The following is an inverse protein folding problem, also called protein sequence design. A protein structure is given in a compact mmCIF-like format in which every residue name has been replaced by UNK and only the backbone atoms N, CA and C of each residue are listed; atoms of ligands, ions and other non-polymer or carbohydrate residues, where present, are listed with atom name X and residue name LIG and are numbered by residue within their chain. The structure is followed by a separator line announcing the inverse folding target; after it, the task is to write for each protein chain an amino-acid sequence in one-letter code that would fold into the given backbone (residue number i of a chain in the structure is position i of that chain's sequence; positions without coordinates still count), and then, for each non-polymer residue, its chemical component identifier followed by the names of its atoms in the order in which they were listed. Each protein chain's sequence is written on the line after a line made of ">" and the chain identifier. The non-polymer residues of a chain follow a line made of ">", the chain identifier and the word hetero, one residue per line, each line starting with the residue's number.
data_IF_020302565504
#
_entry.id   IF_020302565504
#
_cell.length_a   1.000
_cell.length_b   1.000
_cell.length_c   1.000
_cell.angle_alpha   90.00
_cell.angle_beta   90.00
_cell.angle_gamma   90.00
#
_symmetry.space_group_name_H-M   'P 1'
#
loop_
_entity.id
_entity.type
_entity.pdbx_description
1 polymer ?
#
# COMPACT_ATOMS: atom_id res chain seq x y z
N UNK A 1 10.26 -6.38 -5.49
CA UNK A 1 10.22 -5.60 -3.94
C UNK A 1 9.40 -5.20 -3.68
N UNK A 2 8.29 -5.58 -2.68
CA UNK A 2 6.64 -5.02 -2.47
C UNK A 2 7.16 -4.85 -0.54
N UNK A 3 6.64 -3.46 -0.52
CA UNK A 3 6.67 -2.52 1.07
C UNK A 3 5.40 -2.82 1.54
N UNK A 4 4.66 -3.04 1.93
CA UNK A 4 3.47 -3.00 3.18
C UNK A 4 4.14 -1.96 4.26
N UNK A 5 3.15 -0.84 4.82
CA UNK A 5 3.48 -0.32 6.34
C UNK A 5 2.42 -0.67 7.02
N UNK A 6 1.80 -1.25 6.89
CA UNK A 6 0.44 -1.45 7.58
C UNK A 6 -0.59 -2.51 7.39
N UNK A 7 -1.45 -2.92 8.03
CA UNK A 7 -2.33 -4.20 7.76
C UNK A 7 -3.17 -4.35 6.80
N UNK A 8 -3.60 -3.24 6.57
CA UNK A 8 -4.50 -3.07 5.05
C UNK A 8 -3.58 -3.22 3.86
N UNK A 9 -2.42 -2.62 4.28
CA UNK A 9 -1.81 -3.12 3.29
C UNK A 9 -0.85 -4.17 2.62
N UNK A 10 -1.01 -5.12 3.95
CA UNK A 10 -0.21 -6.59 3.60
C UNK A 10 -1.06 -7.17 2.98
N UNK A 11 -2.75 -7.00 3.30
CA UNK A 11 -3.92 -7.59 2.68
C UNK A 11 -3.71 -7.42 0.91
N UNK A 12 -3.88 -6.04 0.65
CA UNK A 12 -2.99 -5.66 -0.92
C UNK A 12 -1.89 -6.12 -1.17
N UNK A 13 -0.85 -6.42 -0.76
CA UNK A 13 0.60 -6.94 -1.01
C UNK A 13 0.25 -8.47 -1.16
N UNK A 14 -0.72 -9.05 -0.37
CA UNK A 14 -0.50 -10.46 -0.61
C UNK A 14 -1.36 -10.80 -1.98
N UNK A 15 -2.60 -10.36 -2.19
CA UNK A 15 -3.31 -10.31 -3.27
C UNK A 15 -2.17 -10.06 -4.72
N UNK A 16 -1.78 -8.61 -4.68
CA UNK A 16 -0.47 -8.68 -5.68
C UNK A 16 0.29 -9.50 -5.79
N UNK A 17 1.01 -10.15 -4.87
CA UNK A 17 1.90 -11.33 -5.18
C UNK A 17 1.41 -12.21 -5.56
N UNK A 18 0.29 -12.61 -5.11
CA UNK A 18 -0.84 -13.74 -5.56
C UNK A 18 -1.28 -13.63 -6.89
N UNK A 19 -1.61 -12.97 -7.45
CA UNK A 19 -1.94 -12.32 -8.81
C UNK A 19 -0.58 -12.45 -9.92
N UNK A 20 -0.12 -11.92 -9.21
CA UNK A 20 1.79 -11.59 -10.33
C UNK A 20 2.41 -13.33 -10.15
N UNK A 21 2.19 -13.65 -9.41
CA UNK A 21 2.65 -15.07 -9.50
C UNK A 21 2.17 -16.31 -10.48
N UNK A 22 0.30 -15.67 -10.29
CA UNK A 22 -0.25 -16.71 -11.21
C UNK A 22 0.09 -16.38 -13.05
N UNK A 23 0.50 -14.85 -13.09
CA UNK A 23 0.48 -14.51 -14.31
C UNK A 23 1.73 -14.88 -15.16
N UNK A 24 2.74 -14.88 -13.91
CA UNK A 24 4.11 -15.14 -14.42
C UNK A 24 4.79 -16.73 -14.08
N UNK A 25 3.66 -17.72 -13.45
CA UNK A 25 3.92 -19.03 -13.88
C UNK A 25 4.99 -19.23 -12.34
N UNK A 26 5.34 -18.11 -11.38
CA UNK A 26 5.88 -18.29 -10.52
C UNK A 26 7.52 -18.01 -10.66
N UNK A 27 7.87 -17.41 -11.88
CA UNK A 27 9.36 -17.18 -12.07
C UNK A 27 9.50 -15.79 -11.59
N UNK A 28 8.82 -14.97 -10.53
CA UNK A 28 8.68 -14.00 -9.93
C UNK A 28 9.42 -13.97 -8.41
N UNK A 29 10.44 -13.29 -7.81
CA UNK A 29 10.83 -13.34 -6.32
C UNK A 29 10.22 -12.18 -5.70
N UNK A 30 10.02 -12.71 -4.83
CA UNK A 30 9.40 -11.23 -3.57
C UNK A 30 10.56 -11.42 -2.48
N UNK A 31 10.58 -10.08 -2.28
CA UNK A 31 11.13 -9.62 -0.68
C UNK A 31 10.88 -8.17 -0.98
N UNK A 32 10.76 -8.25 0.75
CA UNK A 32 10.41 -6.88 0.89
C UNK A 32 10.15 -6.61 2.35
N UNK A 33 8.84 -5.80 2.41
CA UNK A 33 7.76 -5.71 3.85
C UNK A 33 6.80 -6.21 3.60
N UNK A 34 6.70 -7.26 4.72
CA UNK A 34 4.95 -7.51 4.62
C UNK A 34 4.19 -8.15 5.63
N UNK A 35 3.51 -8.33 6.20
CA UNK A 35 2.33 -9.10 6.94
C UNK A 35 2.94 -10.34 6.68
N UNK A 36 1.99 -10.81 7.56
CA UNK A 36 1.66 -12.76 7.71
C UNK A 36 0.98 -12.99 6.31
N UNK A 37 0.48 -11.58 5.58
CA UNK A 37 -1.15 -12.59 4.48
C UNK A 37 0.60 -12.22 3.20
N UNK A 38 1.41 -11.74 2.99
CA UNK A 38 2.43 -11.46 2.21
C UNK A 38 3.08 -12.30 2.30
N UNK A 39 3.37 -13.07 3.29
CA UNK A 39 4.19 -13.92 3.87
C UNK A 39 3.90 -15.18 3.08
N UNK A 40 2.33 -15.50 3.82
CA UNK A 40 1.77 -16.43 2.73
C UNK A 40 1.63 -16.40 1.39
N UNK A 41 1.77 -15.61 0.64
CA UNK A 41 2.01 -15.00 -0.45
C UNK A 41 3.58 -15.15 -1.10
N UNK A 42 4.00 -15.57 0.03
CA UNK A 42 5.67 -16.22 -0.91
C UNK A 42 6.56 -14.58 -0.59
N UNK A 43 6.55 -13.69 0.20
CA UNK A 43 7.41 -12.39 0.33
C UNK A 43 7.93 -12.72 1.53
N UNK A 44 9.52 -12.62 1.39
CA UNK A 44 10.37 -12.69 2.50
C UNK A 44 10.49 -11.63 3.01
N UNK A 45 10.12 -11.52 4.17
CA UNK A 45 10.40 -10.01 4.85
C UNK A 45 11.02 -10.06 5.40
N UNK A 46 11.91 -8.38 5.44
CA UNK A 46 13.24 -8.44 6.03
C UNK A 46 13.09 -7.73 7.46
N UNK A 47 11.91 -7.27 7.85
CA UNK A 47 11.75 -7.26 9.62
C UNK A 47 9.88 -7.33 9.86
N UNK A 48 9.31 -7.66 10.92
CA UNK A 48 8.25 -7.32 10.97
C UNK A 48 7.53 -5.89 10.85
N UNK A 49 6.27 -6.43 9.95
CA UNK A 49 5.64 -5.02 9.83
C UNK A 49 5.05 -4.09 10.93
N UNK A 50 5.11 -4.72 11.77
CA UNK A 50 4.42 -4.21 12.66
C UNK A 50 5.24 -2.87 13.58
N UNK A 51 6.66 -2.85 13.15
CA UNK A 51 8.21 -2.10 13.31
C UNK A 51 7.96 -0.82 12.57
N UNK A 52 6.83 -0.72 11.39
CA UNK A 52 6.47 -0.01 10.50
C UNK A 52 4.39 0.39 11.00
N UNK A 53 3.87 0.16 11.14
CA UNK A 53 2.56 -0.31 11.90
C UNK A 53 2.49 1.18 12.83
N UNK A 54 2.14 2.32 12.87
CA UNK A 54 2.12 3.34 13.78
C UNK A 54 0.74 3.87 13.89
N UNK A 55 -0.44 2.95 15.13
CA UNK A 55 -1.67 3.87 15.17
C UNK A 55 -1.40 5.35 16.04
N UNK A 56 -1.53 6.30 15.37
CA UNK A 56 -1.45 8.07 16.32
C UNK A 56 -0.53 8.08 16.36
N UNK A 57 -0.52 9.68 16.81
CA UNK A 57 0.55 11.31 16.75
C UNK A 57 1.14 11.04 18.39
N UNK A 58 0.85 9.95 19.14
CA UNK A 58 1.59 9.89 20.52
C UNK A 58 2.61 9.28 20.70
N UNK A 59 2.03 7.79 19.74
CA UNK A 59 3.13 6.77 19.74
C UNK A 59 4.39 6.51 18.57
N UNK A 60 4.48 7.28 17.73
CA UNK A 60 5.19 7.90 16.39
C UNK A 60 6.75 8.31 17.31
N UNK A 61 6.71 9.34 18.29
CA UNK A 61 8.17 9.70 18.70
C UNK A 61 9.16 8.91 19.21
N UNK A 62 8.93 7.96 19.85
CA UNK A 62 9.83 7.22 20.66
C UNK A 62 10.06 6.14 19.55
N UNK A 63 9.21 5.71 17.87
CA UNK A 63 9.46 4.90 17.11
C UNK A 63 10.08 5.27 16.39
N UNK A 64 10.24 6.69 15.94
CA UNK A 64 10.51 7.41 15.07
C UNK A 64 12.24 6.89 14.93
N UNK A 65 13.41 6.69 15.69
CA UNK A 65 14.66 6.31 15.65
C UNK A 65 14.13 5.14 15.14
N UNK A 66 14.13 3.79 15.32
CA UNK A 66 13.65 2.48 14.81
C UNK A 66 12.89 2.64 13.78
N UNK A 67 11.92 4.01 13.25
CA UNK A 67 11.51 3.66 11.22
C UNK A 67 12.71 4.13 10.86
N UNK A 68 13.40 5.38 11.02
CA UNK A 68 14.54 5.63 10.14
C UNK A 68 15.45 4.65 10.13
N UNK A 69 16.09 3.91 11.22
CA UNK A 69 16.57 3.08 11.25
C UNK A 69 15.88 1.39 10.02
N UNK A 70 14.96 1.48 10.41
CA UNK A 70 14.34 0.37 9.50
C UNK A 70 14.07 0.85 7.66
N UNK A 71 14.10 2.31 7.78
CA UNK A 71 14.16 3.21 6.39
C UNK A 71 15.57 2.84 5.66
N UNK A 72 16.30 2.98 6.90
CA UNK A 72 18.08 3.29 6.43
C UNK A 72 18.03 1.49 5.78
N UNK A 73 17.91 -0.36 6.25
CA UNK A 73 17.90 -0.92 6.03
C UNK A 73 17.09 -1.57 4.64
N UNK A 74 15.90 -0.87 4.66
CA UNK A 74 15.11 -1.06 3.24
C UNK A 74 15.84 -0.33 2.18
N UNK A 75 16.46 0.49 2.02
CA UNK A 75 16.97 1.40 1.38
C UNK A 75 18.08 0.70 0.69
N UNK A 76 19.08 0.09 2.05
CA UNK A 76 20.13 -0.36 1.69
C UNK A 76 19.68 -1.87 0.88
N UNK A 77 19.03 -2.60 1.31
CA UNK A 77 18.32 -4.04 0.96
C UNK A 77 18.12 -3.88 -0.43
N UNK A 78 17.40 -2.77 -0.56
CA UNK A 78 16.89 -2.32 -2.34
C UNK A 78 18.35 -1.75 -3.26
N UNK A 79 19.33 -0.94 -3.09
CA UNK A 79 19.95 -0.93 -3.71
C UNK A 79 20.97 -2.65 -3.55
N UNK A 80 21.32 -3.29 -2.74
CA UNK A 80 21.62 -4.58 -2.96
C UNK A 80 21.52 -5.58 -4.00
N UNK A 81 20.16 -6.19 -3.17
CA UNK A 81 19.44 -6.46 -4.66
C UNK A 81 19.34 -6.33 -5.81
N UNK A 82 19.14 -5.06 -6.28
CA UNK A 82 18.81 -4.84 -7.27
C UNK A 82 17.72 -4.71 -8.07
N UNK A 83 16.37 -5.01 -7.39
CA UNK A 83 15.14 -5.53 -8.06
C UNK A 83 14.43 -4.79 -9.07
N UNK A 84 13.98 -5.83 -10.21
CA UNK A 84 13.75 -5.06 -11.17
C UNK A 84 12.43 -3.93 -11.30
N UNK A 85 12.14 -3.99 -9.80
CA UNK A 85 10.86 -2.77 -9.52
C UNK A 85 10.69 -2.71 -7.88
N UNK A 86 10.56 -1.30 -7.29
CA UNK A 86 10.03 -1.67 -6.07
C UNK A 86 8.50 -0.88 -6.24
N UNK A 87 7.25 -1.81 -5.16
CA UNK A 87 6.00 -1.34 -4.92
C UNK A 87 5.78 -1.12 -3.40
N UNK A 88 5.17 0.22 -3.43
CA UNK A 88 5.04 0.42 -2.02
C UNK A 88 3.90 0.69 -1.93
N UNK A 89 3.18 0.36 -1.09
CA UNK A 89 1.83 0.05 -0.63
C UNK A 89 1.41 1.20 0.67
N UNK A 90 0.85 1.95 0.41
CA UNK A 90 0.40 2.78 1.50
C UNK A 90 1.32 3.33 2.27
N UNK A 91 1.28 4.13 3.62
CA UNK A 91 2.18 4.32 4.13
C UNK A 91 2.81 5.04 3.53
N UNK A 92 2.26 6.63 3.55
CA UNK A 92 2.80 7.62 2.42
C UNK A 92 3.69 8.44 3.24
N UNK A 93 3.98 8.23 4.60
CA UNK A 93 5.08 8.99 5.95
C UNK A 93 6.78 7.89 5.13
N UNK A 94 6.29 6.59 5.12
CA UNK A 94 7.30 5.90 5.31
C UNK A 94 7.58 5.58 3.54
N UNK A 95 6.96 5.45 2.86
CA UNK A 95 7.03 5.40 1.41
C UNK A 95 7.54 6.49 0.62
N UNK A 96 7.19 7.73 0.92
CA UNK A 96 7.84 8.94 0.21
C UNK A 96 9.10 9.02 1.10
N UNK A 97 9.82 8.79 1.91
CA UNK A 97 11.18 8.70 2.37
C UNK A 97 12.11 7.85 1.84
N UNK A 98 11.38 6.76 1.57
CA UNK A 98 11.85 5.29 1.02
C UNK A 98 12.20 6.04 -0.53
N UNK A 99 11.05 6.38 -1.27
CA UNK A 99 11.34 7.04 -2.44
C UNK A 99 12.49 8.17 -2.39
N UNK A 100 13.01 9.01 -1.93
CA UNK A 100 13.74 10.13 -1.71
C UNK A 100 15.05 9.67 -1.37
N UNK A 101 15.04 8.39 -0.57
CA UNK A 101 16.37 7.72 -0.17
C UNK A 101 17.34 6.97 -1.73
N UNK A 102 16.00 6.51 -2.42
CA UNK A 102 15.83 5.69 -3.88
C UNK A 102 16.09 6.13 -4.98
N UNK A 103 15.89 7.48 -4.61
CA UNK A 103 16.34 8.55 -5.64
C UNK A 103 17.89 8.14 -6.47
N UNK A 104 17.55 8.21 -7.63
CA UNK A 104 19.26 8.27 -8.54
C UNK A 104 19.37 6.71 -8.58
N UNK A 105 18.84 5.94 -7.95
CA UNK A 105 18.96 4.20 -7.63
C UNK A 105 19.12 3.70 -9.12
N UNK A 106 17.98 3.97 -10.01
CA UNK A 106 17.83 3.79 -11.37
C UNK A 106 16.53 1.94 -11.24
N UNK A 107 16.19 2.24 -10.24
CA UNK A 107 15.24 1.27 -9.71
C UNK A 107 13.70 1.65 -10.32
N UNK A 108 13.06 1.37 -11.08
CA UNK A 108 11.62 1.78 -10.79
C UNK A 108 10.72 1.38 -9.48
N UNK A 109 9.78 3.00 -9.31
CA UNK A 109 9.47 2.86 -8.24
C UNK A 109 8.04 3.06 -8.26
N UNK A 110 7.27 2.00 -7.90
CA UNK A 110 4.98 2.17 -7.81
C UNK A 110 4.96 2.03 -6.55
N UNK A 111 3.72 3.01 -6.42
CA UNK A 111 3.23 3.24 -5.35
C UNK A 111 2.32 2.91 -5.32
N UNK A 112 0.99 1.96 -4.84
CA UNK A 112 -0.02 1.31 -4.87
C UNK A 112 -1.13 2.15 -3.63
N UNK A 113 -2.18 2.47 -4.00
CA UNK A 113 -3.16 3.81 -2.97
C UNK A 113 -2.28 4.78 -3.28
N UNK A 114 -3.58 5.89 -3.97
CA UNK A 114 -3.16 7.09 -4.18
C UNK A 114 -3.43 7.70 -2.16
N UNK A 115 -2.09 8.07 -2.16
CA UNK A 115 -2.33 9.35 -0.90
C UNK A 115 -3.59 10.65 -1.24
N UNK A 116 -4.44 10.29 -0.43
CA UNK A 116 -5.46 11.13 -0.47
C UNK A 116 -5.39 12.92 -0.62
N UNK A 117 -4.13 13.12 -0.88
CA UNK A 117 -3.51 14.46 -1.08
C UNK A 117 -4.27 15.73 -1.25
N UNK A 118 -5.52 15.07 -2.60
CA UNK A 118 -6.64 15.66 -3.79
C UNK A 118 -7.21 16.10 -2.41
N UNK A 119 -7.82 15.52 -1.03
CA UNK A 119 -8.94 16.43 0.23
C UNK A 119 -8.46 16.96 0.90
N UNK A 120 -6.72 17.17 0.79
CA UNK A 120 -6.47 18.42 1.78
C UNK A 120 -5.24 19.38 1.73
N UNK A 121 -4.33 18.79 0.84
CA UNK A 121 -2.66 19.35 0.57
C UNK A 121 -2.57 19.11 -0.84
N UNK A 122 -3.17 19.33 -1.49
CA UNK A 122 -2.80 19.29 -3.20
C UNK A 122 -1.67 19.53 -3.79
N UNK A 123 -0.52 20.71 -2.78
CA UNK A 123 0.76 21.02 -2.97
C UNK A 123 1.77 19.26 -3.53
N UNK A 124 1.24 18.35 -2.27
CA UNK A 124 1.83 17.19 -2.20
C UNK A 124 1.98 15.92 -3.35
N UNK A 125 0.63 16.07 -4.05
CA UNK A 125 0.93 15.62 -5.39
C UNK A 125 2.43 16.11 -6.75
N UNK A 126 2.39 17.51 -6.17
CA UNK A 126 3.88 17.24 -7.21
C UNK A 126 5.35 16.68 -6.75
N UNK A 127 4.74 16.70 -5.15
CA UNK A 127 6.11 15.76 -4.40
C UNK A 127 6.19 14.42 -4.50
N UNK A 128 4.78 13.89 -4.57
CA UNK A 128 4.63 12.87 -5.40
C UNK A 128 5.48 12.37 -6.55
N UNK A 129 4.58 13.14 -8.06
CA UNK A 129 5.27 13.09 -8.88
C UNK A 129 6.64 13.12 -9.06
N UNK A 130 7.63 14.33 -8.23
CA UNK A 130 9.17 13.97 -8.66
C UNK A 130 9.43 12.78 -7.89
N UNK A 131 8.93 11.37 -7.14
CA UNK A 131 9.60 10.50 -6.29
C UNK A 131 8.91 9.04 -7.28
N UNK A 132 7.99 9.27 -7.73
CA UNK A 132 7.91 8.06 -7.72
C UNK A 132 7.63 7.88 -9.38
N UNK A 133 7.90 6.46 -10.46
CA UNK A 133 7.48 6.51 -11.54
C UNK A 133 6.01 6.11 -11.94
N UNK A 134 5.50 5.42 -11.11
CA UNK A 134 3.77 5.25 -11.65
C UNK A 134 2.79 4.83 -9.93
N UNK A 135 2.11 5.36 -10.33
CA UNK A 135 0.94 5.07 -9.35
C UNK A 135 -0.45 3.99 -9.52
N UNK A 136 -0.63 3.21 -8.71
CA UNK A 136 -1.77 2.51 -9.00
C UNK A 136 -3.26 3.17 -7.83
N UNK A 137 -3.76 4.03 -8.51
CA UNK A 137 -5.11 4.14 -7.85
C UNK A 137 -6.24 3.26 -7.56
N UNK A 138 -6.82 3.30 -6.90
CA UNK A 138 -8.31 2.68 -6.30
C UNK A 138 -9.70 3.61 -6.53
N UNK A 139 -9.44 5.03 -6.68
CA UNK A 139 -10.14 5.66 -7.10
C UNK A 139 -10.31 6.01 -8.44
N UNK A 140 -11.74 6.01 -9.66
CA UNK A 140 -11.95 6.27 -10.56
C UNK A 140 -11.31 7.45 -11.41
N UNK A 141 -11.24 8.54 -10.36
CA UNK A 141 -11.18 9.76 -10.68
C UNK A 141 -9.39 10.78 -10.08
N UNK A 142 -8.99 9.74 -9.41
CA UNK A 142 -7.71 9.76 -9.52
C UNK A 142 -6.53 9.54 -10.60
N UNK A 143 -6.56 9.22 -11.13
CA UNK A 143 -5.76 9.13 -12.69
C UNK A 143 -6.16 10.72 -13.51
N UNK A 144 -7.19 10.92 -13.34
CA UNK A 144 -7.37 12.61 -13.76
C UNK A 144 -6.95 13.38 -13.32
N UNK A 145 -6.98 13.44 -12.06
CA UNK A 145 -6.16 14.40 -10.55
C UNK A 145 -4.55 14.23 -11.13
N UNK A 146 -4.14 13.41 -11.43
CA UNK A 146 -2.71 13.03 -11.20
C UNK A 146 -2.08 13.48 -12.70
N UNK A 147 -3.21 13.86 -13.90
CA UNK A 147 -2.66 13.71 -14.94
C UNK A 147 -1.52 15.41 -14.74
N UNK A 148 -2.58 16.45 -14.33
CA UNK A 148 -1.95 17.71 -13.97
C UNK A 148 -0.39 17.64 -13.14
N UNK A 149 0.25 16.35 -12.73
CA UNK A 149 0.95 16.50 -12.07
C UNK A 149 2.28 15.55 -12.88
N UNK A 150 2.17 15.06 -14.48
CA UNK A 150 2.78 14.34 -14.86
C UNK A 150 3.02 13.27 -14.50
N UNK A 151 2.37 12.80 -13.48
CA UNK A 151 2.30 11.30 -12.68
C UNK A 151 1.42 10.26 -13.41
N UNK A 152 2.33 9.11 -14.60
CA UNK A 152 1.87 8.26 -14.90
C UNK A 152 0.36 7.38 -13.52
N UNK A 153 -0.57 6.76 -13.96
CA UNK A 153 -1.69 6.97 -12.81
C UNK A 153 -2.50 5.80 -13.62
N UNK A 154 -3.15 4.88 -12.80
CA UNK A 154 -3.77 4.15 -13.61
C UNK A 154 -4.82 3.38 -12.32
N UNK A 155 -5.93 3.39 -12.65
CA UNK A 155 -6.99 3.04 -11.63
C UNK A 155 -7.13 1.41 -11.90
N UNK A 156 -7.06 1.17 -10.35
CA UNK A 156 -6.60 -0.75 -10.59
C UNK A 156 -8.00 -1.25 -9.95
N UNK A 157 -8.78 -0.42 -9.73
CA UNK A 157 -9.97 -1.13 -9.12
C UNK A 157 -9.80 -0.83 -7.52
N UNK A 158 -11.12 -1.16 -6.83
CA UNK A 158 -11.14 -0.84 -5.39
C UNK A 158 -11.37 -2.30 -4.84
N UNK A 159 -10.65 -2.85 -4.04
CA UNK A 159 -10.53 -4.04 -3.09
C UNK A 159 -11.99 -4.10 -2.44
N UNK A 160 -12.39 -3.56 -2.04
CA UNK A 160 -13.95 -3.77 -1.08
C UNK A 160 -14.91 -4.13 -1.95
N UNK A 161 -14.86 -3.89 -3.41
CA UNK A 161 -15.66 -3.99 -4.32
C UNK A 161 -15.16 -5.92 -4.87
N UNK A 162 -14.44 -5.87 -4.79
CA UNK A 162 -13.76 -7.41 -4.79
C UNK A 162 -14.41 -8.62 -3.77
N UNK A 163 -13.95 -7.43 -2.38
CA UNK A 163 -14.48 -8.81 -1.32
C UNK A 163 -16.14 -8.84 -1.29
N UNK A 164 -16.69 -7.75 -1.30
CA UNK A 164 -17.88 -8.07 -1.59
C UNK A 164 -18.75 -8.99 -2.93
N UNK A 165 -18.17 -8.69 -4.12
CA UNK A 165 -18.55 -9.86 -5.16
C UNK A 165 -18.30 -11.41 -4.93
N UNK A 166 -17.12 -11.52 -3.89
CA UNK A 166 -16.98 -12.65 -3.14
C UNK A 166 -17.60 -13.22 -2.11
N UNK A 167 -17.89 -12.03 -1.29
CA UNK A 167 -18.83 -12.41 0.06
C UNK A 167 -20.24 -11.25 0.24
N UNK A 168 -21.38 -11.51 -0.89
CA UNK A 168 -21.92 -10.17 -0.46
C UNK A 168 -22.62 -10.21 0.89
N UNK A 169 -22.81 -9.25 1.44
CA UNK A 169 -23.31 -8.69 2.57
C UNK A 169 -24.67 -8.56 2.67
N UNK A 170 -25.18 -9.50 3.48
CA UNK A 170 -26.14 -9.95 3.82
C UNK A 170 -27.01 -9.05 4.96
N UNK A 171 -27.80 -7.78 5.04
CA UNK A 171 -28.22 -6.94 5.60
C UNK A 171 -29.20 -7.46 6.64
N UNK A 172 -29.96 -8.45 6.74
CA UNK A 172 -31.03 -8.82 7.43
C UNK A 172 -30.36 -9.92 8.44
N UNK A 173 -29.51 -10.44 7.82
CA UNK A 173 -28.49 -11.34 8.46
C UNK A 173 -27.70 -10.57 9.82
N UNK A 174 -27.34 -9.61 9.17
CA UNK A 174 -26.61 -8.99 9.94
C UNK A 174 -27.42 -8.61 11.14
N UNK A 175 -28.68 -7.86 10.93
CA UNK A 175 -29.36 -7.05 11.47
C UNK A 175 -30.02 -8.34 12.61
N UNK A 176 -30.11 -9.79 12.28
CA UNK A 176 -30.69 -10.56 13.24
C UNK A 176 -29.36 -10.86 13.95
N UNK A 177 -28.25 -11.30 13.87
CA UNK A 177 -26.92 -10.93 14.58
C UNK A 177 -26.86 -10.06 15.24
N UNK A 178 -27.07 -8.83 14.99
CA UNK A 178 -26.58 -7.58 15.98
C UNK A 178 -28.11 -7.11 16.86
N UNK A 179 -29.10 -8.03 16.67
CA UNK A 179 -30.19 -7.86 17.40
C UNK A 179 -31.44 -6.05 17.05
N UNK A 180 -30.67 -5.87 15.68
CA UNK A 180 -31.00 -4.58 14.97
C UNK A 180 -32.28 -4.93 14.50
N UNK A 181 -33.22 -4.16 15.27
CA UNK A 181 -34.94 -4.20 14.57
C UNK A 181 -34.79 -3.77 12.79
N UNK A 182 -35.65 -4.06 12.07
CA UNK A 182 -35.43 -3.76 10.07
C UNK A 182 -35.64 -2.71 10.48
N UNK A 183 -36.36 -1.21 11.06
CA UNK A 183 -37.00 -0.08 10.91
C UNK A 183 -36.22 0.59 11.22
N UNK A 184 -34.68 0.32 11.92
CA UNK A 184 -33.98 1.26 13.08
C UNK A 184 -33.37 1.34 11.50
N UNK A 185 -32.78 2.92 11.05
CA UNK A 185 -31.61 3.43 10.39
C UNK A 185 -30.44 3.08 10.88
N UNK A 186 -29.76 2.39 10.01
CA UNK A 186 -28.09 1.77 10.34
C UNK A 186 -27.34 2.49 9.44
N UNK A 187 -26.32 3.45 9.63
CA UNK A 187 -25.26 3.96 9.08
C UNK A 187 -24.24 2.73 8.28
N UNK A 188 -24.87 3.02 6.96
CA UNK A 188 -23.92 2.50 5.89
C UNK A 188 -22.21 3.16 5.76
#
# INVERSE_FOLDING_TARGET
>A
MVVAGEASGDVLGARLITALGQRYEGDLQFSGVGGAQMAAAGLESLFPIADLSVMGLAEILPRLPLLLRRLSETAAHVRMARPSAVITIDAPGFSFRLAKRLAGAGIPLIHYVAPQVWAWRPGRARHLAGRIDHLLALLPFEPEFFQDYDLPCEFVGHPVIEGVAEAPGDGADFRIQHGIAANVPVLA
#
